data_IF_361716736167
#
_entry.id   IF_361716736167
#
_cell.length_a   1.000
_cell.length_b   1.000
_cell.length_c   1.000
_cell.angle_alpha   90.00
_cell.angle_beta   90.00
_cell.angle_gamma   90.00
#
_symmetry.space_group_name_H-M   'P 1'
#
loop_
_entity.id
_entity.type
_entity.pdbx_description
1 polymer ?
#
# COMPACT_ATOMS: atom_id res chain seq x y z
N UNK A 1 -2.07 -25.12 23.18
CA UNK A 1 -2.59 -24.40 22.00
C UNK A 1 -3.10 -24.91 21.01
N UNK A 2 -4.16 -24.55 20.00
CA UNK A 2 -4.64 -24.58 19.34
C UNK A 2 -5.51 -24.00 17.98
N UNK A 3 -4.21 -23.20 18.06
CA UNK A 3 -4.08 -22.27 16.89
C UNK A 3 -3.90 -23.05 15.75
N UNK A 4 -4.01 -23.24 14.67
CA UNK A 4 -4.03 -23.51 12.95
C UNK A 4 -3.73 -22.46 11.87
N UNK A 5 -3.13 -21.99 11.19
CA UNK A 5 -3.48 -22.16 10.36
C UNK A 5 -4.54 -22.09 9.18
N UNK A 6 -5.20 -21.03 8.58
CA UNK A 6 -6.10 -21.93 7.81
C UNK A 6 -6.24 -22.24 6.64
N UNK A 7 -5.16 -22.62 6.11
CA UNK A 7 -4.83 -23.20 4.67
C UNK A 7 -3.45 -23.62 4.99
N UNK A 8 -2.71 -24.62 4.07
CA UNK A 8 -1.23 -25.11 4.18
C UNK A 8 -0.88 -24.47 2.57
N UNK A 9 -0.78 -22.84 2.72
CA UNK A 9 -0.24 -22.05 1.97
C UNK A 9 0.61 -21.45 2.67
N UNK A 10 0.97 -20.02 1.96
CA UNK A 10 2.04 -18.96 2.13
C UNK A 10 1.08 -17.89 3.46
N UNK A 11 1.55 -16.99 4.20
CA UNK A 11 1.63 -15.74 4.69
C UNK A 11 0.04 -15.16 4.63
N UNK A 12 0.14 -14.79 3.29
CA UNK A 12 -0.70 -13.64 2.92
C UNK A 12 -2.00 -14.71 2.85
N UNK A 13 -2.31 -15.87 1.94
CA UNK A 13 -3.80 -16.29 1.97
C UNK A 13 -3.91 -16.89 3.48
N UNK A 14 -2.85 -16.81 4.38
CA UNK A 14 -3.91 -17.21 5.73
C UNK A 14 -4.19 -15.69 6.33
N UNK A 15 -4.05 -14.28 6.46
CA UNK A 15 -3.97 -13.41 6.49
C UNK A 15 -5.87 -12.77 5.84
N UNK A 16 -5.22 -13.18 4.40
CA UNK A 16 -6.74 -12.83 3.64
C UNK A 16 -7.39 -13.94 4.57
N UNK A 17 -7.79 -15.16 4.98
CA UNK A 17 -8.49 -16.13 5.68
C UNK A 17 -8.90 -15.51 7.03
N UNK A 18 -8.17 -14.97 7.79
CA UNK A 18 -8.01 -14.10 9.18
C UNK A 18 -9.08 -12.77 8.72
N UNK A 19 -8.99 -11.89 7.28
CA UNK A 19 -9.59 -11.00 7.57
C UNK A 19 -11.30 -10.81 6.73
N UNK A 20 -11.00 -11.53 5.87
CA UNK A 20 -12.37 -11.99 4.91
C UNK A 20 -13.03 -13.47 5.01
N UNK A 21 -12.18 -14.60 5.97
CA UNK A 21 -13.16 -16.13 5.84
C UNK A 21 -12.85 -16.63 4.61
N UNK A 22 -12.25 -16.30 3.13
CA UNK A 22 -12.22 -16.56 1.90
C UNK A 22 -10.58 -16.07 1.42
N UNK A 23 -9.89 -16.75 0.33
CA UNK A 23 -8.92 -16.50 -0.44
C UNK A 23 -9.28 -16.38 -1.78
N UNK A 24 -10.39 -16.41 -1.78
CA UNK A 24 -11.16 -16.24 -3.41
C UNK A 24 -12.14 -14.86 -3.50
N UNK A 25 -11.89 -14.17 -4.24
CA UNK A 25 -12.94 -13.28 -4.86
C UNK A 25 -14.82 -13.35 -4.82
N UNK A 26 -15.14 -14.86 -5.05
CA UNK A 26 -16.12 -15.13 -4.88
C UNK A 26 -16.43 -16.39 -4.60
N UNK A 27 -17.49 -16.57 -3.73
CA UNK A 27 -17.90 -17.92 -2.67
C UNK A 27 -18.52 -18.97 -3.92
N UNK A 28 -17.41 -19.01 -4.79
CA UNK A 28 -17.59 -19.86 -6.19
C UNK A 28 -16.40 -21.23 -6.27
N UNK A 29 -16.84 -22.04 -6.47
CA UNK A 29 -15.39 -23.09 -6.95
C UNK A 29 -14.82 -22.64 -7.61
N UNK A 30 -15.10 -22.38 -9.04
CA UNK A 30 -14.50 -21.90 -9.96
C UNK A 30 -13.61 -20.40 -10.09
N UNK A 31 -13.91 -19.55 -8.55
CA UNK A 31 -13.09 -18.66 -8.30
C UNK A 31 -11.62 -18.89 -8.04
N UNK A 32 -10.87 -18.13 -8.82
CA UNK A 32 -9.46 -18.84 -8.56
C UNK A 32 -8.83 -17.99 -6.99
N UNK A 33 -7.76 -19.16 -6.22
CA UNK A 33 -7.75 -18.86 -5.09
C UNK A 33 -6.42 -18.45 -4.93
N UNK A 34 -6.30 -17.39 -4.15
CA UNK A 34 -5.18 -16.44 -3.96
C UNK A 34 -4.53 -17.60 -2.68
N UNK A 35 -3.05 -18.57 -3.75
CA UNK A 35 -2.66 -19.57 -2.70
C UNK A 35 -1.13 -18.63 -2.56
N UNK A 36 -0.88 -18.18 -3.24
CA UNK A 36 0.87 -17.34 -2.95
C UNK A 36 0.97 -16.00 -2.89
N UNK A 37 2.16 -15.65 -2.30
CA UNK A 37 2.33 -14.21 -1.90
C UNK A 37 1.98 -13.38 -2.85
N UNK A 38 2.12 -13.85 -3.72
CA UNK A 38 2.11 -12.76 -5.03
C UNK A 38 1.00 -13.00 -6.03
N UNK A 39 -0.34 -13.29 -5.30
CA UNK A 39 -1.53 -13.33 -6.47
C UNK A 39 -2.39 -12.53 -5.65
N UNK A 40 -2.19 -11.80 -4.14
CA UNK A 40 -2.43 -10.01 -4.25
C UNK A 40 -1.51 -9.39 -3.94
N UNK A 41 -1.18 -7.84 -4.33
CA UNK A 41 -0.48 -6.96 -3.86
C UNK A 41 -0.91 -5.59 -4.38
N UNK A 42 0.14 -4.40 -4.69
CA UNK A 42 -0.21 -3.37 -4.78
C UNK A 42 -0.99 -3.19 -6.32
N UNK A 43 -0.39 -3.74 -7.43
CA UNK A 43 -0.85 -4.21 -8.47
C UNK A 43 -1.59 -4.87 -8.87
N UNK A 44 -2.50 -5.44 -8.07
CA UNK A 44 -3.45 -6.80 -8.00
C UNK A 44 -4.50 -6.94 -6.96
N UNK A 45 -4.75 -5.59 -6.83
CA UNK A 45 -5.48 -5.23 -5.56
C UNK A 45 -6.99 -6.50 -5.01
N UNK A 46 -6.96 -6.93 -4.24
CA UNK A 46 -8.54 -7.10 -3.78
C UNK A 46 -9.54 -6.57 -3.81
N UNK A 47 -10.62 -7.23 -3.64
CA UNK A 47 -12.00 -6.13 -4.06
C UNK A 47 -13.42 -6.58 -2.96
N UNK A 48 -13.14 -7.86 -2.52
CA UNK A 48 -13.98 -8.75 -1.98
C UNK A 48 -14.82 -8.12 -0.76
N UNK A 49 -15.28 -8.05 0.23
CA UNK A 49 -16.16 -7.99 1.22
C UNK A 49 -14.59 -8.32 2.79
N UNK A 50 -14.61 -7.63 3.66
CA UNK A 50 -13.49 -8.14 4.41
C UNK A 50 -14.51 -7.86 5.75
N UNK A 51 -13.76 -8.38 7.07
CA UNK A 51 -14.10 -8.60 7.95
C UNK A 51 -14.69 -6.56 8.85
N UNK A 52 -13.71 -5.84 8.44
CA UNK A 52 -14.19 -4.37 8.84
C UNK A 52 -15.35 -4.08 8.12
N UNK A 53 -15.87 -3.97 7.06
CA UNK A 53 -16.86 -3.68 6.54
C UNK A 53 -17.78 -4.61 6.88
N UNK A 54 -17.66 -5.22 7.21
CA UNK A 54 -19.12 -6.05 8.41
C UNK A 54 -19.21 -5.40 9.14
N UNK A 55 -18.05 -5.20 10.17
CA UNK A 55 -18.01 -4.45 11.39
C UNK A 55 -18.89 -3.19 10.96
N UNK A 56 -18.53 -2.12 10.06
CA UNK A 56 -18.67 -0.95 9.68
C UNK A 56 -20.56 -1.20 9.15
N UNK A 57 -20.96 -2.48 9.04
CA UNK A 57 -22.14 -2.44 8.05
C UNK A 57 -23.42 -2.70 9.70
N UNK A 58 -22.55 -3.33 10.56
CA UNK A 58 -23.50 -3.51 11.86
C UNK A 58 -22.90 -2.39 13.08
N UNK A 59 -22.45 -0.94 12.37
CA UNK A 59 -22.20 0.06 13.60
C UNK A 59 -21.08 -0.30 14.58
N UNK A 60 -20.36 -1.35 14.62
CA UNK A 60 -19.54 -1.87 15.48
C UNK A 60 -18.16 -1.07 15.39
N UNK A 61 -17.52 -0.38 16.17
CA UNK A 61 -16.46 0.55 16.06
C UNK A 61 -15.37 0.11 16.00
N UNK A 62 -14.22 -0.22 14.93
CA UNK A 62 -12.88 -1.01 14.75
C UNK A 62 -12.17 0.21 14.28
N UNK A 63 -10.67 -0.58 14.50
CA UNK A 63 -9.54 0.48 14.42
C UNK A 63 -8.25 -0.84 14.34
N UNK A 64 -7.38 -0.47 12.73
CA UNK A 64 -6.24 -1.04 12.65
C UNK A 64 -4.77 -0.32 13.41
N UNK A 65 -3.90 -1.14 14.47
CA UNK A 65 -3.30 -0.20 15.03
C UNK A 65 -1.95 -1.29 14.31
N UNK A 66 -0.38 -0.21 13.60
CA UNK A 66 0.51 -1.24 13.21
C UNK A 66 1.52 -0.18 12.95
N UNK A 67 3.11 -0.73 12.79
CA UNK A 67 4.03 0.20 13.13
C UNK A 67 4.46 1.02 11.68
N UNK A 68 4.01 0.67 11.07
CA UNK A 68 4.14 1.68 9.50
C UNK A 68 3.41 0.88 8.44
N UNK A 69 3.19 1.24 7.27
CA UNK A 69 2.95 0.71 5.92
C UNK A 69 3.96 0.00 5.45
N UNK A 70 3.28 -1.11 4.84
CA UNK A 70 4.41 -1.87 4.14
C UNK A 70 4.61 -1.11 2.26
N UNK A 71 3.67 0.01 2.24
CA UNK A 71 4.44 0.81 1.19
C UNK A 71 5.25 1.81 1.26
N UNK A 72 6.21 2.22 0.34
CA UNK A 72 7.25 2.94 0.34
C UNK A 72 6.70 4.10 1.51
N UNK A 73 6.99 5.01 2.67
CA UNK A 73 7.11 5.95 3.67
C UNK A 73 8.38 6.63 3.88
N UNK A 74 9.42 6.35 3.33
CA UNK A 74 10.50 7.28 3.58
C UNK A 74 11.79 6.71 4.75
N UNK A 75 11.34 4.86 5.21
CA UNK A 75 12.33 4.67 5.74
C UNK A 75 13.23 4.19 5.17
N UNK A 76 14.34 3.76 5.68
CA UNK A 76 15.33 2.67 5.36
C UNK A 76 15.13 1.60 5.17
N UNK A 77 16.10 1.00 4.51
CA UNK A 77 15.73 -0.69 4.44
C UNK A 77 15.75 -1.54 5.58
N UNK A 78 16.50 -0.93 7.22
CA UNK A 78 16.59 -1.50 8.28
C UNK A 78 15.16 -1.53 9.02
N UNK A 79 14.52 0.08 8.87
CA UNK A 79 13.29 0.62 9.62
C UNK A 79 12.40 -0.22 8.91
N UNK A 80 12.16 -0.36 8.07
CA UNK A 80 11.54 -1.37 6.93
C UNK A 80 11.37 -2.32 7.24
N UNK A 81 12.58 -3.12 7.56
CA UNK A 81 12.81 -4.68 7.61
C UNK A 81 12.19 -4.97 9.71
N UNK A 82 12.16 -3.71 10.44
CA UNK A 82 11.49 -3.85 11.50
C UNK A 82 10.23 -3.24 11.76
N UNK A 83 9.63 -2.14 10.99
CA UNK A 83 8.32 -1.79 11.28
C UNK A 83 7.81 -2.06 10.16
N UNK A 84 7.58 -2.32 9.33
CA UNK A 84 6.57 -2.34 8.18
C UNK A 84 7.07 -3.96 7.47
N UNK A 85 7.25 -4.95 8.10
CA UNK A 85 8.01 -6.31 7.36
C UNK A 85 6.66 -7.30 6.87
N UNK A 86 6.82 -7.54 6.19
CA UNK A 86 5.87 -8.81 5.36
C UNK A 86 4.33 -8.00 5.23
N UNK A 87 3.84 -6.68 4.98
CA UNK A 87 2.84 -6.20 5.04
C UNK A 87 1.60 -6.80 5.95
N UNK A 88 2.12 -7.12 7.50
CA UNK A 88 1.47 -7.45 8.57
C UNK A 88 -0.50 -7.09 8.52
N UNK A 89 -0.85 -5.71 7.73
CA UNK A 89 -2.40 -5.46 7.57
C UNK A 89 -2.65 -5.79 5.94
N UNK A 90 -3.15 -6.99 5.67
CA UNK A 90 -3.63 -6.90 4.22
C UNK A 90 -4.77 -5.83 4.22
N UNK A 91 -5.15 -5.35 4.79
CA UNK A 91 -6.30 -4.35 4.21
C UNK A 91 -5.28 -3.28 3.02
N UNK A 92 -3.83 -3.22 3.31
CA UNK A 92 -3.25 -2.42 2.47
C UNK A 92 -3.06 -2.87 1.21
N UNK A 93 -3.69 -4.75 0.55
CA UNK A 93 -4.09 -4.75 -0.68
C UNK A 93 -5.42 -4.85 -0.99
N UNK A 94 -6.68 -3.96 -0.33
CA UNK A 94 -7.56 -4.54 -0.74
C UNK A 94 -7.97 -2.67 -1.48
N UNK A 95 -8.44 -2.57 -2.52
CA UNK A 95 -8.59 -1.13 -3.46
C UNK A 95 -9.71 -0.05 -2.23
N UNK A 96 -10.79 -1.13 -1.55
CA UNK A 96 -11.74 0.00 -1.21
C UNK A 96 -11.15 0.90 0.47
N UNK A 97 -10.17 0.21 0.88
CA UNK A 97 -9.74 0.95 1.89
C UNK A 97 -8.30 2.10 1.41
N UNK A 98 -7.99 1.80 0.24
CA UNK A 98 -7.24 3.45 -0.33
C UNK A 98 -6.18 3.53 0.11
N UNK A 99 -4.89 2.26 0.38
CA UNK A 99 -3.79 2.54 1.04
C UNK A 99 -2.99 4.05 0.48
N UNK A 100 -2.60 4.24 -1.08
CA UNK A 100 -1.97 5.24 -1.47
C UNK A 100 -2.28 6.53 -1.10
N UNK A 101 -3.01 6.52 -0.77
CA UNK A 101 -3.60 8.28 0.06
C UNK A 101 -2.90 8.48 1.50
N UNK A 102 -2.30 7.32 2.02
CA UNK A 102 -0.98 7.60 3.01
C UNK A 102 -0.58 8.69 2.87
N UNK A 103 -0.47 10.00 3.80
CA UNK A 103 0.37 11.30 3.66
C UNK A 103 1.82 11.19 4.28
N UNK A 104 2.33 10.13 4.33
CA UNK A 104 3.59 9.45 4.71
C UNK A 104 4.22 9.03 3.17
N UNK A 105 3.14 7.73 2.60
CA UNK A 105 3.57 7.89 1.62
C UNK A 105 3.72 8.92 0.41
N UNK A 106 2.99 9.68 0.49
CA UNK A 106 2.73 10.81 -0.55
C UNK A 106 4.04 12.05 -0.11
N UNK A 107 4.42 12.24 0.86
CA UNK A 107 5.55 13.08 1.21
C UNK A 107 7.04 12.14 0.81
N UNK A 108 6.99 10.62 0.68
CA UNK A 108 7.68 9.96 0.01
C UNK A 108 7.99 10.20 -1.31
N UNK A 109 6.82 9.97 -2.39
CA UNK A 109 6.56 10.29 -3.32
C UNK A 109 6.89 11.55 -3.66
N UNK A 110 6.78 12.77 -3.66
CA UNK A 110 7.64 14.49 -3.44
C UNK A 110 9.28 14.45 -3.18
N UNK A 111 9.11 13.12 -2.40
CA UNK A 111 11.29 12.88 -2.14
C UNK A 111 11.51 12.60 -3.19
N UNK A 112 10.84 11.85 -3.82
CA UNK A 112 11.28 10.69 -4.80
C UNK A 112 11.32 11.44 -5.98
N UNK A 113 10.73 12.26 -6.15
CA UNK A 113 10.03 12.92 -7.31
C UNK A 113 11.43 14.00 -7.50
N UNK A 114 11.74 14.52 -6.34
CA UNK A 114 13.05 15.69 -6.52
C UNK A 114 14.28 15.08 -7.05
N UNK A 115 14.45 14.00 -5.98
CA UNK A 115 15.80 12.61 -6.56
C UNK A 115 15.73 12.51 -7.91
N UNK A 116 14.87 12.30 -8.16
CA UNK A 116 14.30 11.89 -9.79
C UNK A 116 14.99 13.12 -10.83
N UNK A 117 14.17 14.17 -10.54
CA UNK A 117 14.82 15.71 -11.30
C UNK A 117 16.15 16.01 -11.05
N UNK A 118 16.28 15.58 -9.66
CA UNK A 118 17.74 16.24 -9.35
C UNK A 118 18.89 15.80 -10.74
N UNK A 119 18.50 14.06 -10.31
CA UNK A 119 19.69 13.61 -10.94
C UNK A 119 19.83 13.43 -12.78
N UNK A 120 18.39 13.50 -13.29
CA UNK A 120 17.72 13.73 -15.05
C UNK A 120 18.84 15.40 -14.84
N UNK A 121 18.79 16.40 -14.37
CA UNK A 121 19.20 17.78 -13.83
C UNK A 121 20.93 17.55 -14.40
N UNK A 122 21.42 16.95 -13.21
CA UNK A 122 22.81 16.52 -13.20
C UNK A 122 23.20 15.66 -14.35
N UNK A 123 23.01 14.78 -15.16
CA UNK A 123 23.63 14.40 -15.86
C UNK A 123 23.17 14.81 -17.41
N UNK A 124 21.90 16.09 -17.63
CA UNK A 124 21.99 16.68 -18.61
C UNK A 124 22.67 17.85 -18.70
N UNK A 125 23.46 18.29 -17.42
CA UNK A 125 24.50 19.35 -17.41
C UNK A 125 25.59 18.97 -17.75
N UNK A 126 25.81 17.37 -17.55
CA UNK A 126 27.20 16.31 -18.01
C UNK A 126 27.56 15.92 -19.26
N UNK A 127 26.53 16.15 -20.06
CA UNK A 127 26.56 15.67 -20.99
C UNK A 127 26.30 16.33 -22.42
N UNK A 128 27.54 16.83 -22.75
CA UNK A 128 27.89 17.22 -24.30
C UNK A 128 27.06 16.48 -25.44
N UNK A 129 27.75 15.22 -25.81
CA UNK A 129 26.78 14.50 -26.64
C UNK A 129 27.35 12.84 -26.34
N UNK A 130 25.74 12.17 -26.74
CA UNK A 130 26.19 10.95 -26.37
C UNK A 130 24.79 10.17 -26.48
N UNK A 131 24.86 8.89 -26.26
CA UNK A 131 23.57 8.17 -26.09
C UNK A 131 23.03 8.06 -24.61
N UNK A 132 21.58 8.28 -24.43
CA UNK A 132 21.33 8.29 -23.16
C UNK A 132 21.50 7.29 -22.36
N UNK A 133 22.29 6.53 -21.13
CA UNK A 133 22.30 5.56 -20.61
C UNK A 133 20.84 5.22 -20.04
N UNK A 134 21.09 3.76 -19.77
CA UNK A 134 19.78 2.75 -19.40
C UNK A 134 19.31 3.59 -18.17
N UNK A 135 19.99 4.02 -17.19
CA UNK A 135 19.62 3.99 -15.44
C UNK A 135 19.48 5.53 -15.70
N UNK A 136 19.46 6.58 -16.89
CA UNK A 136 19.01 8.14 -17.24
C UNK A 136 17.34 7.89 -17.84
N UNK A 137 17.07 6.41 -18.62
CA UNK A 137 16.12 6.41 -19.38
C UNK A 137 15.14 6.10 -18.47
N UNK A 138 15.88 5.12 -17.36
CA UNK A 138 14.59 4.33 -15.73
C UNK A 138 14.53 5.66 -15.23
N UNK A 139 15.33 6.10 -14.70
CA UNK A 139 15.08 7.21 -13.89
C UNK A 139 13.82 8.65 -14.53
N UNK A 140 13.85 8.96 -15.77
CA UNK A 140 13.10 9.46 -16.57
C UNK A 140 11.41 8.65 -16.08
N UNK A 141 11.79 7.39 -16.48
CA UNK A 141 10.24 6.38 -16.69
C UNK A 141 9.48 6.37 -14.80
N UNK A 142 10.79 6.37 -14.25
CA UNK A 142 10.07 6.83 -12.84
C UNK A 142 9.61 7.93 -12.63
N UNK A 143 10.04 8.97 -12.81
CA UNK A 143 9.91 10.52 -12.62
C UNK A 143 8.18 10.63 -13.25
N UNK A 144 8.00 10.11 -14.56
CA UNK A 144 6.79 9.95 -14.85
C UNK A 144 5.49 9.44 -14.09
N UNK A 145 6.02 8.05 -13.59
CA UNK A 145 5.30 7.52 -13.10
C UNK A 145 4.88 7.83 -11.49
N UNK A 146 6.30 8.60 -11.27
CA UNK A 146 5.78 9.23 -9.72
C UNK A 146 4.82 10.51 -9.98
N UNK A 147 5.06 11.30 -10.97
CA UNK A 147 4.18 12.18 -10.97
C UNK A 147 2.58 11.83 -11.05
N UNK A 148 2.67 10.97 -12.26
CA UNK A 148 1.33 10.34 -12.36
C UNK A 148 0.75 10.08 -10.65
N UNK A 149 1.13 8.86 -10.07
CA UNK A 149 0.83 8.59 -8.89
C UNK A 149 0.44 9.50 -7.88
N UNK A 150 1.13 11.17 -7.82
CA UNK A 150 1.09 12.02 -7.30
C UNK A 150 -0.24 12.86 -7.57
N UNK A 151 -0.51 13.07 -8.84
CA UNK A 151 -1.79 13.59 -9.30
C UNK A 151 -3.14 12.66 -8.92
N UNK A 152 -2.55 11.16 -9.13
CA UNK A 152 -3.43 10.41 -8.55
C UNK A 152 -4.31 10.30 -7.30
N UNK A 153 -2.97 10.43 -6.60
CA UNK A 153 -3.00 10.14 -5.21
C UNK A 153 -3.16 11.11 -4.51
N UNK A 154 -3.37 12.37 -4.85
CA UNK A 154 -3.38 13.69 -4.25
C UNK A 154 -4.57 14.01 -2.91
N UNK A 155 -3.84 14.66 -2.18
CA UNK A 155 -4.92 15.47 -0.96
C UNK A 155 -6.49 15.91 -1.52
N UNK A 156 -6.37 16.23 -2.28
CA UNK A 156 -7.39 16.63 -3.00
C UNK A 156 -8.48 15.66 -3.68
N UNK A 157 -7.66 14.60 -3.91
CA UNK A 157 -8.61 13.33 -4.45
C UNK A 157 -8.90 12.56 -3.11
N UNK A 158 -8.09 12.39 -2.16
CA UNK A 158 -9.06 12.08 -0.88
C UNK A 158 -9.59 12.96 -0.80
N UNK A 159 -9.94 14.17 -0.46
CA UNK A 159 -10.93 14.94 -0.07
C UNK A 159 -12.54 14.83 -0.94
N UNK A 160 -11.89 14.12 -2.73
CA UNK A 160 -13.17 14.03 -2.89
C UNK A 160 -13.77 12.69 -2.77
N UNK A 161 -13.25 12.00 -1.75
CA UNK A 161 -13.70 10.48 -1.55
C UNK A 161 -14.73 10.53 -0.86
N UNK A 162 -16.28 9.97 -0.78
CA UNK A 162 -17.04 10.11 0.36
C UNK A 162 -16.62 10.04 1.56
N UNK A 163 -17.37 10.26 2.78
CA UNK A 163 -16.99 10.14 4.41
C UNK A 163 -16.80 8.91 4.41
N UNK A 164 -17.76 7.90 4.52
CA UNK A 164 -17.27 6.35 4.52
C UNK A 164 -15.63 6.17 3.92
N UNK A 165 -15.59 6.33 2.80
CA UNK A 165 -14.61 5.90 2.06
C UNK A 165 -13.30 6.43 3.06
N UNK A 166 -13.11 7.83 3.26
CA UNK A 166 -12.14 8.33 4.01
C UNK A 166 -12.19 7.99 5.62
N UNK A 167 -13.45 7.68 6.00
CA UNK A 167 -13.47 6.96 7.29
C UNK A 167 -13.03 5.36 7.17
N UNK A 168 -13.05 4.58 6.29
CA UNK A 168 -12.73 3.49 6.36
C UNK A 168 -10.97 3.54 6.20
N UNK A 169 -10.42 4.21 4.89
CA UNK A 169 -8.87 4.61 5.49
C UNK A 169 -8.51 5.03 6.22
N UNK A 170 -9.10 5.72 7.29
CA UNK A 170 -8.30 6.35 8.81
C UNK A 170 -8.07 4.89 9.47
N UNK A 171 -9.59 4.80 9.48
CA UNK A 171 -9.52 3.37 10.88
C UNK A 171 -8.38 1.86 9.98
N UNK A 172 -8.19 2.07 8.88
CA UNK A 172 -7.73 0.65 8.25
C UNK A 172 -5.94 0.66 8.39
N UNK A 173 -5.53 2.11 8.41
CA UNK A 173 -3.88 2.79 8.74
C UNK A 173 -3.79 3.81 9.54
N UNK A 174 -3.82 3.34 10.95
CA UNK A 174 -3.63 4.40 12.26
C UNK A 174 -2.26 3.36 12.41
N UNK A 175 -1.25 4.36 11.91
CA UNK A 175 0.70 3.82 12.00
C UNK A 175 0.95 4.71 13.54
N UNK A 176 2.05 4.04 14.25
CA UNK A 176 2.99 4.41 14.69
C UNK A 176 3.10 6.06 15.13
N UNK A 177 3.74 6.30 13.69
CA UNK A 177 4.29 7.91 13.29
C UNK A 177 2.91 8.83 13.28
N UNK A 178 2.01 8.19 12.60
CA UNK A 178 0.57 9.12 12.74
C UNK A 178 -0.41 9.02 13.82
N UNK A 179 0.32 8.73 15.07
CA UNK A 179 0.07 8.56 16.13
C UNK A 179 0.24 9.78 17.11
N UNK A 180 -0.37 10.88 17.46
CA UNK A 180 0.34 11.80 18.19
C UNK A 180 0.48 11.36 19.30
N UNK A 181 -0.20 10.28 20.26
CA UNK A 181 -0.24 10.06 21.45
C UNK A 181 0.75 8.64 21.38
N UNK A 182 0.90 7.92 20.92
CA UNK A 182 2.21 6.55 20.78
C UNK A 182 3.72 6.97 21.77
N UNK A 183 4.04 7.74 21.91
CA UNK A 183 4.85 8.48 22.69
C UNK A 183 4.85 8.19 24.08
#
# INVERSE_FOLDING_TARGET
DQNFCSSLTGTTANRLYLWTGTIRPEFHPDSPACLRNSDVDYGREATWTTFPERLEALGISWRVYQNELSLPTGLNDEEAAWLANFTDNPLEWFSQFHVRFSPAHHSWLKNRQAELETTLAKWQAGVATGAEPPEISKARQQLEQTRASLARWSPEAFAALTVEQQSLHRRAFTTNSGDKDWR
#
